data_IF_850203344402
#
_entry.id   IF_850203344402
#
_cell.length_a   1.000
_cell.length_b   1.000
_cell.length_c   1.000
_cell.angle_alpha   90.00
_cell.angle_beta   90.00
_cell.angle_gamma   90.00
#
_symmetry.space_group_name_H-M   'P 1'
#
loop_
_entity.id
_entity.type
_entity.pdbx_description
1 polymer ?
#
# COMPACT_ATOMS: atom_id res chain seq x y z
N UNK A 1 16.69 -1.17 -12.02
CA UNK A 1 15.70 -0.54 -12.12
C UNK A 1 15.81 0.48 -10.93
N UNK A 2 15.58 1.75 -11.00
CA UNK A 2 15.33 2.10 -9.89
C UNK A 2 13.36 2.70 -9.37
N UNK A 3 13.39 2.13 -8.08
CA UNK A 3 12.13 2.70 -7.94
C UNK A 3 11.77 3.66 -7.99
N UNK A 4 9.86 4.08 -8.16
CA UNK A 4 9.52 5.03 -8.05
C UNK A 4 9.63 5.87 -6.71
N UNK A 5 9.47 7.08 -6.77
CA UNK A 5 9.27 7.87 -5.12
C UNK A 5 8.49 7.89 -4.43
N UNK A 6 7.13 7.53 -4.88
CA UNK A 6 6.32 6.73 -4.44
C UNK A 6 6.45 5.81 -3.41
N UNK A 7 7.63 5.01 -3.64
CA UNK A 7 7.94 3.68 -2.62
C UNK A 7 8.92 4.41 -1.78
N UNK A 8 10.01 5.49 -1.97
CA UNK A 8 10.92 5.70 -1.75
C UNK A 8 10.74 6.66 -0.56
N UNK A 9 9.73 7.80 -0.78
CA UNK A 9 9.56 8.88 -0.24
C UNK A 9 8.63 8.41 0.89
N UNK A 10 8.83 8.27 2.26
CA UNK A 10 8.04 7.82 3.00
C UNK A 10 6.71 9.13 2.98
N UNK A 11 7.08 10.75 2.68
CA UNK A 11 5.64 11.26 2.92
C UNK A 11 4.80 11.00 1.30
N UNK A 12 5.55 11.02 0.25
CA UNK A 12 4.42 10.27 -0.93
C UNK A 12 3.60 8.98 -1.05
N UNK A 13 4.72 8.40 -0.16
CA UNK A 13 4.24 6.99 0.02
C UNK A 13 2.66 6.59 0.59
N UNK A 14 2.96 7.84 1.77
CA UNK A 14 1.63 8.21 2.95
C UNK A 14 0.63 8.42 2.49
N UNK A 15 0.83 9.42 1.05
CA UNK A 15 -0.25 9.93 0.65
C UNK A 15 -0.76 9.02 -0.55
N UNK A 16 -0.22 8.48 -1.22
CA UNK A 16 -0.51 7.50 -2.32
C UNK A 16 -1.59 6.67 -1.46
N UNK A 17 -1.35 6.24 -0.11
CA UNK A 17 -2.00 4.94 0.56
C UNK A 17 -2.96 5.49 1.11
N UNK A 18 -3.22 6.65 1.65
CA UNK A 18 -4.06 7.47 2.12
C UNK A 18 -5.42 7.37 1.15
N UNK A 19 -5.14 7.71 -0.23
CA UNK A 19 -6.07 7.77 -1.35
C UNK A 19 -6.59 6.64 -1.16
N UNK A 20 -5.89 5.36 -1.51
CA UNK A 20 -6.04 3.77 -1.98
C UNK A 20 -7.02 3.00 -0.68
N UNK A 21 -6.17 3.86 0.10
CA UNK A 21 -7.18 2.98 1.52
C UNK A 21 -8.48 3.51 1.49
N UNK A 22 -8.70 5.17 1.15
CA UNK A 22 -9.94 5.41 1.24
C UNK A 22 -11.01 4.92 0.12
N UNK A 23 -10.22 4.16 -0.61
CA UNK A 23 -11.03 3.56 -2.32
C UNK A 23 -11.66 1.64 -1.69
N UNK A 24 -10.90 1.63 -1.02
CA UNK A 24 -10.76 0.48 -0.68
C UNK A 24 -11.81 0.13 0.97
N UNK A 25 -11.79 1.36 1.78
CA UNK A 25 -12.49 0.92 3.02
C UNK A 25 -13.97 0.89 2.35
N UNK A 26 -14.31 1.56 1.66
CA UNK A 26 -15.89 1.62 0.96
C UNK A 26 -16.16 0.52 1.13
N UNK A 27 -15.74 -0.99 0.86
CA UNK A 27 -16.39 -2.40 0.72
C UNK A 27 -15.79 -3.00 2.16
N UNK A 28 -15.44 -2.46 2.90
CA UNK A 28 -15.63 -3.31 4.10
C UNK A 28 -14.32 -4.29 4.16
N UNK A 29 -13.38 -4.35 3.64
CA UNK A 29 -12.68 -4.90 3.13
C UNK A 29 -11.41 -5.31 3.86
N UNK A 30 -11.48 -6.56 4.57
CA UNK A 30 -10.35 -6.69 5.74
C UNK A 30 -9.12 -6.22 5.25
N UNK A 31 -8.26 -5.81 6.62
CA UNK A 31 -7.29 -5.26 6.51
C UNK A 31 -5.93 -6.05 5.73
N UNK A 32 -6.10 -7.29 6.14
CA UNK A 32 -4.82 -7.82 5.38
C UNK A 32 -5.02 -8.36 3.70
N UNK A 33 -6.45 -7.94 3.46
CA UNK A 33 -6.42 -8.36 2.19
C UNK A 33 -6.69 -6.63 1.38
N UNK A 34 -6.95 -6.11 2.17
CA UNK A 34 -6.36 -4.68 1.49
C UNK A 34 -5.34 -4.26 1.50
N UNK A 35 -3.93 -4.63 2.37
CA UNK A 35 -2.88 -4.92 2.13
C UNK A 35 -1.86 -5.09 1.03
N UNK A 36 -3.10 -6.29 0.25
CA UNK A 36 -2.53 -7.19 -0.47
C UNK A 36 -3.23 -6.32 -1.64
N UNK A 37 -4.44 -5.78 -2.11
CA UNK A 37 -5.14 -5.05 -2.68
C UNK A 37 -4.20 -3.69 -2.71
N UNK A 38 -3.62 -3.28 -2.04
CA UNK A 38 -2.91 -1.60 -2.05
C UNK A 38 -1.55 -2.10 -2.82
N UNK A 39 -1.10 -2.87 -2.93
CA UNK A 39 0.04 -3.68 -3.53
C UNK A 39 -0.52 -3.41 -4.40
N UNK A 40 -1.28 -3.85 -5.59
CA UNK A 40 -1.39 -3.94 -7.01
C UNK A 40 -1.84 -2.52 -7.49
N UNK A 41 -2.35 -1.81 -6.93
CA UNK A 41 -3.19 -0.49 -6.89
C UNK A 41 -2.33 0.68 -6.81
N UNK A 42 -0.90 -0.23 -6.01
CA UNK A 42 0.28 1.15 -6.11
C UNK A 42 1.29 0.75 -7.41
N UNK A 43 1.14 -0.55 -7.77
CA UNK A 43 1.96 -0.89 -9.18
C UNK A 43 1.20 -0.04 -10.34
N UNK A 44 -0.22 0.39 -10.18
CA UNK A 44 -0.99 0.57 -11.31
C UNK A 44 -0.74 2.47 -10.80
N UNK A 45 -0.76 3.14 -9.58
CA UNK A 45 -0.70 4.36 -9.59
C UNK A 45 0.83 5.02 -10.21
N UNK A 46 2.18 3.62 -9.91
CA UNK A 46 3.76 4.21 -9.70
C UNK A 46 3.65 4.27 -11.33
N UNK A 47 3.30 3.14 -11.99
CA UNK A 47 3.34 2.20 -13.33
C UNK A 47 4.81 2.16 -13.43
N UNK A 48 4.61 1.04 -12.04
CA UNK A 48 5.90 0.02 -11.88
C UNK A 48 5.39 -1.36 -11.57
N UNK A 49 6.24 -2.02 -12.16
CA UNK A 49 6.29 -3.59 -12.39
C UNK A 49 6.00 -4.23 -10.56
N UNK A 50 5.00 -3.94 -9.93
CA UNK A 50 5.04 -4.62 -8.92
C UNK A 50 5.38 -5.84 -8.22
N UNK A 51 4.97 -6.95 -9.13
CA UNK A 51 4.97 -8.48 -9.07
C UNK A 51 6.73 -8.71 -8.69
N UNK A 52 7.33 -8.18 -9.54
CA UNK A 52 8.81 -8.28 -9.20
C UNK A 52 9.81 -7.86 -8.60
N UNK A 53 8.46 -7.37 -7.26
CA UNK A 53 9.54 -6.27 -6.11
C UNK A 53 8.68 -7.14 -4.56
N UNK A 54 9.37 -8.11 -4.46
CA UNK A 54 9.17 -8.62 -2.43
C UNK A 54 8.55 -7.64 -1.78
N UNK A 55 9.46 -6.39 -1.78
CA UNK A 55 9.37 -5.74 -0.61
C UNK A 55 8.61 -4.65 -0.49
N UNK A 56 7.69 -4.51 -1.70
CA UNK A 56 6.26 -3.46 -1.56
C UNK A 56 5.40 -4.39 -0.59
N UNK A 57 5.28 -5.62 -0.30
CA UNK A 57 3.59 -5.87 0.50
C UNK A 57 4.65 -5.61 2.15
N UNK A 58 5.19 -6.06 2.46
CA UNK A 58 6.06 -5.66 3.48
C UNK A 58 5.81 -4.26 3.81
N UNK A 59 5.71 -3.27 3.22
CA UNK A 59 5.71 -1.89 3.07
C UNK A 59 4.20 -1.40 3.23
N UNK A 60 3.58 -2.10 2.62
CA UNK A 60 1.71 -1.89 2.39
C UNK A 60 1.21 -2.49 3.69
N UNK A 61 1.58 -3.46 4.66
CA UNK A 61 1.30 -4.37 5.52
C UNK A 61 1.58 -3.39 6.68
N UNK A 62 3.04 -2.72 6.76
CA UNK A 62 3.18 -2.15 7.72
C UNK A 62 2.33 -0.76 8.07
N UNK A 63 2.57 0.36 6.61
CA UNK A 63 1.38 1.02 6.71
C UNK A 63 0.43 0.87 7.27
N UNK A 64 -0.46 -0.21 7.41
CA UNK A 64 -1.84 -0.56 7.80
C UNK A 64 -1.87 -0.65 9.16
N UNK A 65 -0.85 -1.13 9.60
CA UNK A 65 -0.28 -1.51 10.97
C UNK A 65 -0.10 -0.27 11.82
N UNK A 66 0.30 0.49 11.48
CA UNK A 66 0.44 1.83 11.76
C UNK A 66 -0.57 2.84 11.96
N UNK A 67 -1.51 2.76 10.58
CA UNK A 67 -2.70 3.45 10.84
C UNK A 67 -3.86 2.49 11.37
N UNK A 68 -3.90 1.53 11.90
CA UNK A 68 -4.58 1.25 12.55
C UNK A 68 -4.21 0.18 13.22
N UNK A 69 -3.84 0.62 14.73
CA UNK A 69 -2.59 0.04 15.56
C UNK A 69 -3.87 -0.92 16.33
N UNK A 70 -4.98 -0.86 16.41
CA UNK A 70 -6.00 -1.52 17.50
C UNK A 70 -6.71 -2.65 16.70
N UNK A 71 -6.22 -2.71 15.27
CA UNK A 71 -6.96 -4.23 14.18
C UNK A 71 -5.72 -5.26 14.41
N UNK A 72 -6.27 -6.69 13.95
CA UNK A 72 -5.41 -7.51 13.63
C UNK A 72 -5.55 -7.59 12.47
N UNK A 73 -3.92 -8.31 12.11
CA UNK A 73 -3.81 -7.85 10.65
C UNK A 73 -3.27 -9.72 10.11
#
# INVERSE_FOLDING_TARGET
>A
MNRPEGLTDPKKFDEIMERINTKLAITAIPLRERALMSQALLGDELDYDIADDDSVYPLTLEWYRKRFPGERI
#
